data_IF_555876526451
#
_entry.id   IF_555876526451
#
_cell.length_a   1.000
_cell.length_b   1.000
_cell.length_c   1.000
_cell.angle_alpha   90.00
_cell.angle_beta   90.00
_cell.angle_gamma   90.00
#
_symmetry.space_group_name_H-M   'P 1'
#
loop_
_entity.id
_entity.type
_entity.pdbx_description
1 polymer ?
#
# COMPACT_ATOMS: atom_id res chain seq x y z
N UNK A 1 58.83 -10.62 -63.82
CA UNK A 1 57.75 -11.69 -64.49
C UNK A 1 57.26 -12.66 -63.67
N UNK A 2 58.08 -13.75 -63.50
CA UNK A 2 57.61 -14.72 -62.60
C UNK A 2 57.39 -14.67 -60.75
N UNK A 3 58.03 -13.35 -60.35
CA UNK A 3 57.45 -13.36 -58.75
C UNK A 3 56.81 -12.43 -58.84
N UNK A 4 56.19 -11.41 -59.59
CA UNK A 4 55.13 -10.75 -59.75
C UNK A 4 53.47 -11.69 -59.72
N UNK A 5 53.90 -13.29 -60.55
CA UNK A 5 52.89 -13.72 -60.47
C UNK A 5 52.67 -14.62 -59.41
N UNK A 6 53.86 -14.82 -58.71
CA UNK A 6 53.63 -15.34 -57.53
C UNK A 6 52.62 -14.83 -56.23
N UNK A 7 53.36 -13.42 -56.14
CA UNK A 7 52.30 -12.36 -55.12
C UNK A 7 51.03 -12.38 -55.74
N UNK A 8 50.63 -12.52 -57.14
CA UNK A 8 49.09 -12.34 -57.76
C UNK A 8 48.47 -13.52 -57.25
N UNK A 9 49.05 -14.77 -57.15
CA UNK A 9 48.66 -15.76 -56.77
C UNK A 9 48.59 -16.00 -54.84
N UNK A 10 49.14 -15.36 -54.29
CA UNK A 10 49.42 -15.30 -53.13
C UNK A 10 47.86 -14.47 -52.82
N UNK A 11 47.76 -13.34 -53.07
CA UNK A 11 46.67 -12.04 -53.28
C UNK A 11 45.43 -13.41 -53.50
N UNK A 12 45.19 -13.76 -54.82
CA UNK A 12 44.46 -14.28 -54.87
C UNK A 12 43.68 -15.68 -53.82
N UNK A 13 44.64 -15.92 -52.99
CA UNK A 13 44.20 -17.47 -52.00
C UNK A 13 43.44 -16.31 -50.90
N UNK A 14 44.60 -15.10 -50.16
CA UNK A 14 44.25 -14.34 -49.77
C UNK A 14 42.91 -13.52 -50.04
N UNK A 15 42.49 -13.32 -50.77
CA UNK A 15 40.93 -12.97 -50.77
C UNK A 15 39.83 -13.81 -50.43
N UNK A 16 40.34 -15.27 -51.59
CA UNK A 16 39.18 -16.24 -51.63
C UNK A 16 39.18 -16.58 -50.09
N UNK A 17 40.22 -16.70 -49.21
CA UNK A 17 39.85 -16.53 -47.78
C UNK A 17 39.24 -15.84 -47.12
N UNK A 18 39.55 -14.60 -47.30
CA UNK A 18 38.58 -13.23 -46.71
C UNK A 18 36.89 -13.92 -46.93
N UNK A 19 36.93 -14.03 -48.48
CA UNK A 19 35.51 -14.27 -48.69
C UNK A 19 34.78 -15.26 -48.03
N UNK A 20 35.18 -16.18 -48.10
CA UNK A 20 34.88 -17.63 -47.18
C UNK A 20 34.46 -16.93 -45.25
N UNK A 21 35.32 -16.10 -44.95
CA UNK A 21 35.13 -15.49 -43.64
C UNK A 21 34.01 -14.69 -43.68
N UNK A 22 33.54 -13.90 -44.50
CA UNK A 22 32.49 -13.19 -44.61
C UNK A 22 31.37 -13.57 -44.71
N UNK A 23 31.28 -14.54 -45.33
CA UNK A 23 30.27 -14.78 -46.13
C UNK A 23 29.91 -15.85 -44.84
N UNK A 24 31.00 -16.38 -43.86
CA UNK A 24 30.18 -17.05 -42.58
C UNK A 24 29.63 -16.34 -41.34
N UNK A 25 30.51 -14.91 -41.25
CA UNK A 25 29.84 -13.98 -40.48
C UNK A 25 28.98 -13.15 -41.00
N UNK A 26 28.59 -13.53 -42.06
CA UNK A 26 27.49 -12.52 -42.74
C UNK A 26 26.40 -13.47 -41.87
N UNK A 27 25.95 -14.97 -42.22
CA UNK A 27 25.28 -16.16 -41.44
C UNK A 27 25.51 -16.10 -40.13
N UNK A 28 26.50 -15.89 -39.29
CA UNK A 28 26.42 -15.72 -37.73
C UNK A 28 25.82 -14.07 -37.91
N UNK A 29 25.90 -13.23 -38.23
CA UNK A 29 24.80 -11.87 -37.97
C UNK A 29 23.67 -12.03 -38.44
N UNK A 30 22.95 -12.78 -39.19
CA UNK A 30 21.68 -13.16 -39.72
C UNK A 30 21.04 -14.01 -38.57
N UNK A 31 21.66 -15.38 -38.27
CA UNK A 31 21.03 -15.78 -37.09
C UNK A 31 21.46 -15.12 -35.61
N UNK A 32 21.94 -14.17 -35.39
CA UNK A 32 22.06 -13.21 -34.47
C UNK A 32 20.89 -12.21 -34.52
N UNK A 33 20.74 -11.97 -35.52
CA UNK A 33 19.50 -11.06 -35.46
C UNK A 33 18.20 -11.24 -35.51
N UNK A 34 17.72 -13.07 -35.83
CA UNK A 34 16.48 -13.52 -35.52
C UNK A 34 16.75 -13.69 -34.39
N UNK A 35 17.86 -13.81 -33.75
CA UNK A 35 17.48 -14.26 -31.92
C UNK A 35 17.38 -12.96 -31.25
N UNK A 36 17.51 -12.02 -31.11
CA UNK A 36 17.42 -10.25 -31.25
C UNK A 36 16.02 -10.54 -31.27
N UNK A 37 15.22 -10.40 -32.37
CA UNK A 37 13.94 -10.37 -32.73
C UNK A 37 13.06 -11.24 -32.02
N UNK A 38 13.30 -12.10 -31.89
CA UNK A 38 12.51 -13.08 -30.94
C UNK A 38 12.79 -13.15 -29.45
N UNK A 39 13.54 -12.55 -28.82
CA UNK A 39 13.87 -12.52 -27.66
C UNK A 39 13.00 -10.94 -27.34
N UNK A 40 13.35 -9.82 -28.49
CA UNK A 40 12.32 -8.64 -28.18
C UNK A 40 10.66 -8.71 -27.98
N UNK A 41 9.96 -10.32 -29.02
CA UNK A 41 8.88 -10.26 -28.70
C UNK A 41 8.43 -10.76 -27.46
N UNK A 42 9.25 -11.81 -27.12
CA UNK A 42 9.48 -12.37 -25.96
C UNK A 42 9.27 -10.98 -24.66
N UNK A 43 9.98 -11.04 -24.39
CA UNK A 43 10.17 -9.59 -23.79
C UNK A 43 8.84 -8.32 -23.59
N UNK A 44 8.74 -8.10 -24.78
CA UNK A 44 7.34 -7.27 -24.99
C UNK A 44 6.32 -8.22 -24.31
N UNK A 45 6.14 -9.53 -24.58
CA UNK A 45 5.23 -10.43 -23.86
C UNK A 45 5.38 -10.28 -22.44
N UNK A 46 6.32 -10.39 -21.93
CA UNK A 46 6.68 -10.86 -20.71
C UNK A 46 6.23 -9.28 -19.90
N UNK A 47 6.78 -8.21 -20.76
CA UNK A 47 6.26 -6.58 -19.89
C UNK A 47 4.57 -6.73 -20.13
N UNK A 48 3.63 -7.05 -20.37
CA UNK A 48 2.43 -7.05 -20.54
C UNK A 48 1.50 -8.12 -19.40
N UNK A 49 2.52 -8.72 -19.45
CA UNK A 49 2.29 -10.19 -18.15
C UNK A 49 2.23 -9.61 -17.06
N UNK A 50 3.54 -8.56 -16.67
CA UNK A 50 3.83 -8.20 -15.47
C UNK A 50 3.11 -6.98 -15.12
N UNK A 51 2.49 -6.06 -16.51
CA UNK A 51 1.77 -4.84 -16.01
C UNK A 51 0.37 -5.51 -15.32
N UNK A 52 -0.28 -6.28 -16.09
CA UNK A 52 -1.45 -7.49 -15.88
C UNK A 52 -1.52 -7.76 -14.78
N UNK A 53 -0.46 -8.26 -14.21
CA UNK A 53 -0.50 -8.99 -12.89
C UNK A 53 -0.08 -7.96 -11.71
N UNK A 54 -0.13 -6.48 -11.88
CA UNK A 54 0.24 -5.36 -11.25
C UNK A 54 -0.93 -4.44 -11.09
N UNK A 55 -2.00 -4.69 -11.84
CA UNK A 55 -3.22 -3.90 -11.98
C UNK A 55 -3.90 -5.17 -11.06
N UNK A 56 -4.36 -6.64 -11.40
CA UNK A 56 -5.00 -7.59 -10.39
C UNK A 56 -4.40 -7.26 -9.01
N UNK A 57 -2.97 -7.00 -8.73
CA UNK A 57 -2.87 -6.83 -7.25
C UNK A 57 -3.12 -5.80 -6.54
N UNK A 58 -2.78 -4.15 -7.68
CA UNK A 58 -3.23 -3.24 -6.78
C UNK A 58 -5.17 -3.09 -6.86
N UNK A 59 -5.46 -3.92 -7.01
CA UNK A 59 -7.52 -4.13 -7.47
C UNK A 59 -7.53 -5.16 -6.16
N UNK A 60 -7.13 -6.12 -5.97
CA UNK A 60 -7.21 -7.03 -4.58
C UNK A 60 -6.77 -5.79 -3.64
N UNK A 61 -5.54 -5.02 -3.67
CA UNK A 61 -5.16 -4.53 -2.20
C UNK A 61 -6.24 -3.38 -1.65
N UNK A 62 -7.12 -2.85 -2.73
CA UNK A 62 -7.92 -2.11 -2.81
C UNK A 62 -9.48 -2.81 -1.99
N UNK A 63 -9.73 -4.10 -2.00
CA UNK A 63 -10.50 -4.87 -2.13
C UNK A 63 -10.02 -5.10 -0.45
N UNK A 64 -9.53 -5.75 -0.30
CA UNK A 64 -8.70 -5.85 0.95
C UNK A 64 -8.84 -4.57 2.15
N UNK A 65 -8.61 -3.50 1.83
CA UNK A 65 -8.86 -2.41 2.61
C UNK A 65 -10.17 -2.17 2.63
N UNK A 66 -11.07 -2.07 1.70
CA UNK A 66 -12.52 -2.10 1.65
C UNK A 66 -12.97 -3.27 2.39
N UNK A 67 -12.54 -4.28 3.24
CA UNK A 67 -12.83 -5.49 4.01
C UNK A 67 -12.29 -5.37 5.14
N UNK A 68 -11.06 -4.42 5.45
CA UNK A 68 -10.90 -4.57 6.75
C UNK A 68 -11.43 -2.91 7.21
N UNK A 69 -12.08 -2.09 6.58
CA UNK A 69 -12.44 -1.04 7.00
C UNK A 69 -14.32 -1.12 7.52
N UNK A 70 -14.98 -2.32 6.73
CA UNK A 70 -16.26 -2.92 7.17
C UNK A 70 -16.09 -3.86 8.20
N UNK A 71 -15.08 -4.45 8.43
CA UNK A 71 -15.16 -5.29 9.28
C UNK A 71 -15.32 -4.90 10.54
N UNK A 72 -14.03 -3.68 10.79
CA UNK A 72 -13.66 -2.91 11.92
C UNK A 72 -15.24 -1.96 12.42
N UNK A 73 -16.13 -1.58 11.25
CA UNK A 73 -17.39 -0.98 11.54
C UNK A 73 -17.92 -2.10 12.37
N UNK A 74 -18.12 -3.50 11.84
CA UNK A 74 -19.02 -4.88 12.24
C UNK A 74 -18.37 -4.76 13.44
N UNK A 75 -17.27 -4.67 14.04
CA UNK A 75 -16.89 -5.16 15.39
C UNK A 75 -17.24 -4.01 16.41
N UNK A 76 -17.41 -2.63 15.89
CA UNK A 76 -18.09 -1.55 16.60
C UNK A 76 -19.80 -1.81 17.14
N UNK A 77 -19.97 -2.45 15.78
CA UNK A 77 -21.83 -2.24 16.24
C UNK A 77 -21.60 -3.22 17.52
N UNK A 78 -20.72 -4.58 17.19
CA UNK A 78 -20.80 -5.84 18.21
C UNK A 78 -20.75 -5.19 19.51
N UNK A 79 -19.50 -4.43 19.81
CA UNK A 79 -19.39 -3.84 21.11
C UNK A 79 -20.86 -3.09 21.39
N UNK A 80 -21.13 -1.97 20.70
CA UNK A 80 -22.12 -0.95 21.24
C UNK A 80 -23.53 -1.87 21.44
N UNK A 81 -23.74 -2.89 20.54
CA UNK A 81 -24.57 -4.14 21.25
C UNK A 81 -24.43 -4.99 22.73
N UNK A 82 -23.61 -5.34 22.97
CA UNK A 82 -23.17 -5.99 23.66
C UNK A 82 -23.40 -5.26 24.73
N UNK A 83 -23.05 -3.99 24.89
CA UNK A 83 -23.08 -2.93 25.91
C UNK A 83 -24.45 -2.22 26.08
N UNK A 84 -25.29 -2.43 25.01
CA UNK A 84 -26.55 -2.17 25.13
C UNK A 84 -27.46 -3.09 26.03
N UNK A 85 -27.32 -4.53 25.65
CA UNK A 85 -27.71 -5.65 25.76
C UNK A 85 -27.52 -6.10 27.31
N UNK A 86 -26.09 -5.83 27.97
CA UNK A 86 -25.93 -6.02 29.50
C UNK A 86 -26.46 -4.86 30.20
N UNK A 87 -26.75 -3.48 29.47
CA UNK A 87 -27.50 -2.36 30.27
C UNK A 87 -28.92 -2.95 30.01
N UNK A 88 -29.65 -3.10 29.02
CA UNK A 88 -30.95 -3.17 29.17
C UNK A 88 -31.23 -4.88 30.24
N UNK A 89 -29.90 -5.48 30.33
CA UNK A 89 -30.53 -6.54 31.53
C UNK A 89 -30.27 -6.11 33.04
N UNK A 90 -29.42 -5.14 33.28
CA UNK A 90 -29.76 -4.27 34.62
C UNK A 90 -30.88 -3.85 34.95
N UNK A 91 -31.41 -3.12 33.71
CA UNK A 91 -32.78 -2.56 33.71
C UNK A 91 -33.65 -3.53 34.53
N UNK A 92 -33.67 -4.48 33.70
CA UNK A 92 -34.47 -5.69 33.54
C UNK A 92 -34.71 -6.24 35.06
N UNK A 93 -33.59 -6.70 36.04
CA UNK A 93 -33.42 -6.72 37.30
C UNK A 93 -33.39 -6.00 38.00
N UNK A 94 -34.16 -4.88 38.18
CA UNK A 94 -34.37 -3.79 38.63
C UNK A 94 -32.76 -2.80 39.32
N UNK A 95 -32.24 -2.55 38.58
CA UNK A 95 -30.67 -2.05 38.49
C UNK A 95 -31.31 -0.34 37.79
N UNK A 96 -31.24 0.53 38.37
CA UNK A 96 -31.99 1.64 37.55
C UNK A 96 -30.59 2.50 36.86
N UNK A 97 -30.55 3.08 36.15
CA UNK A 97 -29.83 3.61 35.34
C UNK A 97 -29.52 5.05 35.84
N UNK A 98 -28.27 5.33 36.42
CA UNK A 98 -27.56 6.63 36.32
C UNK A 98 -27.59 7.55 35.51
N UNK A 99 -27.89 8.63 35.89
CA UNK A 99 -27.89 9.83 34.80
C UNK A 99 -26.68 9.66 33.78
N UNK A 100 -25.93 9.42 34.69
CA UNK A 100 -24.61 9.40 33.73
C UNK A 100 -24.38 8.35 32.60
N UNK A 101 -25.35 7.37 32.55
CA UNK A 101 -25.06 6.22 31.66
C UNK A 101 -26.68 6.51 30.87
N UNK A 102 -26.76 7.14 30.81
CA UNK A 102 -28.31 7.59 29.78
C UNK A 102 -27.17 8.01 28.01
N UNK A 103 -27.05 6.92 28.03
CA UNK A 103 -26.48 7.46 26.53
C UNK A 103 -27.12 8.63 25.53
N UNK A 104 -28.68 8.52 25.60
CA UNK A 104 -29.40 9.55 24.66
C UNK A 104 -29.06 10.45 25.37
N UNK A 105 -29.10 10.74 26.53
CA UNK A 105 -28.87 12.03 26.91
C UNK A 105 -27.63 12.75 26.98
N UNK A 106 -26.73 11.93 26.67
CA UNK A 106 -25.03 12.77 26.16
C UNK A 106 -24.76 12.61 24.37
N UNK A 107 -25.62 11.61 23.76
CA UNK A 107 -25.61 11.99 22.03
C UNK A 107 -26.77 13.53 21.66
N UNK A 108 -27.62 14.23 22.77
CA UNK A 108 -28.64 14.81 22.28
C UNK A 108 -27.90 16.17 22.99
N UNK A 109 -27.00 16.30 24.03
CA UNK A 109 -26.23 17.55 25.06
C UNK A 109 -24.78 17.55 23.94
N UNK A 110 -24.13 16.65 23.41
CA UNK A 110 -23.40 17.04 22.29
C UNK A 110 -23.39 17.39 20.79
N UNK A 111 -24.52 18.47 20.60
CA UNK A 111 -24.45 18.92 19.29
C UNK A 111 -23.75 19.67 19.57
N UNK A 112 -22.28 19.41 18.48
CA UNK A 112 -21.40 20.41 18.65
C UNK A 112 -21.54 22.13 18.81
N UNK A 113 -20.57 22.65 19.88
CA UNK A 113 -20.55 23.92 20.07
C UNK A 113 -20.32 24.79 18.32
N UNK A 114 -21.28 25.98 17.59
CA UNK A 114 -20.83 26.09 16.18
C UNK A 114 -19.17 26.42 15.63
N UNK A 115 -18.61 26.80 16.88
CA UNK A 115 -17.61 27.41 16.56
C UNK A 115 -16.84 25.92 16.45
N UNK A 116 -16.60 24.70 16.78
CA UNK A 116 -15.90 23.49 16.61
C UNK A 116 -16.41 22.77 15.17
N UNK A 117 -17.58 23.11 14.92
CA UNK A 117 -17.75 22.86 13.54
C UNK A 117 -17.08 24.14 12.27
N UNK A 118 -16.83 25.02 12.61
CA UNK A 118 -15.86 26.06 11.82
C UNK A 118 -14.33 25.53 11.48
N UNK A 119 -13.92 24.98 12.90
CA UNK A 119 -12.40 24.79 13.17
C UNK A 119 -12.31 23.55 12.32
N UNK A 120 -13.33 22.31 12.66
CA UNK A 120 -12.96 21.29 11.41
C UNK A 120 -13.03 21.52 9.83
N UNK A 121 -14.11 22.19 9.74
CA UNK A 121 -13.74 22.97 8.14
C UNK A 121 -12.96 23.59 8.04
N UNK A 122 -11.80 24.75 8.34
CA UNK A 122 -10.93 25.34 8.47
C UNK A 122 -9.33 24.58 8.34
N UNK A 123 -9.31 23.56 8.82
CA UNK A 123 -8.52 22.37 9.01
C UNK A 123 -7.05 22.53 10.24
N UNK A 124 -7.79 23.64 10.84
CA UNK A 124 -7.24 24.42 12.27
C UNK A 124 -6.85 23.26 13.46
N UNK A 125 -6.28 21.90 13.26
CA UNK A 125 -5.70 20.91 14.09
C UNK A 125 -6.85 20.96 15.59
N UNK A 126 -7.71 20.19 15.37
CA UNK A 126 -8.70 19.15 16.48
C UNK A 126 -8.13 18.41 17.31
N UNK A 127 -6.37 18.67 17.75
CA UNK A 127 -5.84 17.69 18.49
C UNK A 127 -5.19 17.97 19.63
N UNK A 128 -5.96 19.12 20.01
CA UNK A 128 -4.83 20.14 21.00
C UNK A 128 -6.24 19.82 21.81
N UNK A 129 -7.78 19.95 22.31
CA UNK A 129 -8.62 20.55 23.08
C UNK A 129 -9.23 19.41 24.12
N UNK A 130 -9.33 17.95 23.98
CA UNK A 130 -9.91 17.26 24.95
C UNK A 130 -8.65 16.49 25.76
N UNK A 131 -8.41 16.60 26.57
CA UNK A 131 -8.12 15.63 27.74
C UNK A 131 -9.06 15.29 28.54
N UNK A 132 -9.82 14.29 28.34
CA UNK A 132 -10.65 13.68 28.90
C UNK A 132 -10.08 13.52 30.79
N UNK A 133 -10.91 14.59 31.06
CA UNK A 133 -11.19 14.77 32.82
C UNK A 133 -11.64 13.59 33.31
N UNK A 134 -10.99 13.27 34.12
CA UNK A 134 -11.51 11.71 34.95
C UNK A 134 -11.74 12.42 36.17
N UNK A 135 -13.02 12.55 36.95
CA UNK A 135 -13.42 12.79 38.04
C UNK A 135 -14.05 11.61 38.89
N UNK A 136 -13.08 11.53 39.91
CA UNK A 136 -13.37 10.54 40.76
C UNK A 136 -13.52 11.20 42.34
N UNK A 137 -14.88 11.00 42.76
CA UNK A 137 -15.37 11.45 44.23
C UNK A 137 -15.73 13.33 44.34
N UNK A 138 -15.39 13.52 43.35
CA UNK A 138 -15.54 14.96 43.03
C UNK A 138 -14.14 15.84 43.34
N UNK A 139 -13.05 14.60 43.48
CA UNK A 139 -11.82 15.58 42.94
C UNK A 139 -11.16 14.96 41.37
N UNK A 140 -10.86 16.40 40.53
CA UNK A 140 -9.99 16.34 39.79
C UNK A 140 -9.06 15.45 39.72
N UNK A 141 -8.56 14.66 38.90
CA UNK A 141 -7.60 13.58 38.95
C UNK A 141 -6.87 14.23 37.86
N UNK A 142 -5.67 14.93 38.34
CA UNK A 142 -4.75 15.30 37.84
C UNK A 142 -3.95 14.02 36.71
N UNK A 143 -4.19 14.53 35.19
CA UNK A 143 -3.40 13.30 34.04
C UNK A 143 -2.43 12.95 34.76
N UNK A 144 -2.03 11.79 34.53
CA UNK A 144 -0.67 11.24 34.62
C UNK A 144 -0.45 11.20 33.26
N UNK A 145 0.86 12.13 33.40
CA UNK A 145 1.65 12.17 32.02
C UNK A 145 1.82 10.59 31.75
N UNK A 146 1.92 10.41 30.30
CA UNK A 146 2.46 9.12 29.44
C UNK A 146 4.27 8.81 29.96
N UNK A 147 4.59 7.68 30.57
CA UNK A 147 5.67 7.53 30.68
C UNK A 147 6.45 7.59 29.13
N UNK A 148 7.48 7.88 28.73
CA UNK A 148 8.54 8.39 28.14
C UNK A 148 8.93 6.26 27.45
N UNK A 149 8.71 6.39 25.98
CA UNK A 149 8.97 5.16 25.49
C UNK A 149 10.46 4.85 25.50
N UNK A 150 10.87 3.84 25.81
CA UNK A 150 12.62 3.76 26.03
C UNK A 150 12.62 3.65 24.68
N UNK A 151 13.79 4.38 24.28
CA UNK A 151 14.53 4.30 22.79
C UNK A 151 15.28 3.20 22.34
N UNK A 152 14.50 2.81 21.27
CA UNK A 152 15.43 1.75 20.69
C UNK A 152 16.95 1.98 20.28
N UNK A 153 18.36 1.78 20.62
CA UNK A 153 19.32 2.26 20.33
C UNK A 153 19.27 1.25 19.47
N UNK A 154 20.21 1.85 17.99
CA UNK A 154 20.18 1.23 16.54
C UNK A 154 21.72 0.38 16.70
#
# INVERSE_FOLDING_TARGET
>A
MKEMMSEVKEIGRTVKSIEEKVEKHEGILSSLSEKVEKNSKTLNGVQRKVNSSSEEVKEVSEKIKYMEERLNKAEERVVDQEARSRRNNLIFHGVPESEREDCKAVTSKETADPGDLEAMRTGKAAWLAYPARLIINGEEVKSVTPRPQPQMTA
#
